data_IF_354601848085
#
_entry.id   IF_354601848085
#
_cell.length_a   1.000
_cell.length_b   1.000
_cell.length_c   1.000
_cell.angle_alpha   90.00
_cell.angle_beta   90.00
_cell.angle_gamma   90.00
#
_symmetry.space_group_name_H-M   'P 1'
#
loop_
_entity.id
_entity.type
_entity.pdbx_description
1 polymer ?
#
# COMPACT_ATOMS: atom_id res chain seq x y z
N UNK A 1 23.02 -2.83 4.29
CA UNK A 1 23.40 -2.73 6.02
C UNK A 1 21.57 -3.54 6.00
N UNK A 2 21.70 -4.51 6.76
CA UNK A 2 20.54 -5.12 7.29
C UNK A 2 19.40 -4.17 8.11
N UNK A 3 18.66 -3.35 7.89
CA UNK A 3 17.96 -3.14 8.88
C UNK A 3 17.37 -3.47 9.96
N UNK A 4 17.67 -2.39 11.41
CA UNK A 4 17.41 -3.54 12.43
C UNK A 4 16.13 -3.38 12.75
N UNK A 5 15.41 -2.98 12.47
CA UNK A 5 13.64 -2.71 12.41
C UNK A 5 12.81 -2.45 11.26
N UNK A 6 11.51 -2.32 11.28
CA UNK A 6 11.04 -1.72 9.96
C UNK A 6 10.68 -0.01 10.21
N UNK A 7 10.58 0.38 8.92
CA UNK A 7 9.68 1.52 8.41
C UNK A 7 8.35 1.61 8.41
N UNK A 8 7.43 1.93 9.47
CA UNK A 8 6.22 1.77 9.79
C UNK A 8 5.71 3.01 8.60
N UNK A 9 4.59 2.72 8.42
CA UNK A 9 3.82 3.92 7.57
C UNK A 9 2.02 3.38 7.80
N UNK A 10 1.29 4.32 7.09
CA UNK A 10 -0.16 3.92 7.66
C UNK A 10 -1.01 4.38 6.69
N UNK A 11 -2.00 4.25 5.87
CA UNK A 11 -2.81 5.18 5.30
C UNK A 11 -3.84 5.96 6.12
N UNK A 12 -3.59 7.09 5.96
CA UNK A 12 -3.91 8.49 7.12
C UNK A 12 -5.68 8.81 6.64
N UNK A 13 -6.37 8.65 5.59
CA UNK A 13 -7.53 8.62 5.31
C UNK A 13 -8.87 7.51 5.32
N UNK A 14 -10.07 8.19 5.06
CA UNK A 14 -10.70 7.11 5.69
C UNK A 14 -11.54 6.45 4.51
N UNK A 15 -11.14 6.41 3.31
CA UNK A 15 -11.79 6.30 2.06
C UNK A 15 -11.09 4.50 1.61
N UNK A 16 -12.48 3.74 1.32
CA UNK A 16 -11.40 1.77 1.48
C UNK A 16 -11.77 1.65 -0.33
N UNK A 17 -11.38 1.33 -1.08
CA UNK A 17 -11.72 0.25 -2.32
C UNK A 17 -12.49 -1.07 -1.57
N UNK A 18 -13.26 -1.13 -2.76
CA UNK A 18 -13.99 -2.16 -2.61
C UNK A 18 -14.39 -2.88 -3.89
N UNK A 19 -15.07 -4.44 -4.25
CA UNK A 19 -15.33 -5.05 -5.20
C UNK A 19 -16.03 -3.98 -6.42
N UNK A 20 -16.75 -3.18 -5.63
CA UNK A 20 -17.94 -2.55 -6.74
C UNK A 20 -17.77 -1.24 -6.84
N UNK A 21 -16.78 -0.48 -6.04
CA UNK A 21 -16.87 1.42 -5.64
C UNK A 21 -15.92 1.48 -4.52
N UNK A 22 -16.39 2.75 -3.45
CA UNK A 22 -15.36 3.06 -2.71
C UNK A 22 -16.55 3.22 -1.79
N UNK A 23 -16.11 2.29 -0.31
CA UNK A 23 -16.52 2.75 0.88
C UNK A 23 -16.15 4.57 1.47
N UNK A 24 -16.90 4.85 1.73
CA UNK A 24 -17.53 6.32 2.08
C UNK A 24 -17.76 7.20 3.10
N UNK A 25 -17.76 7.81 3.70
CA UNK A 25 -18.18 8.61 4.85
C UNK A 25 -18.08 9.95 5.07
N UNK A 26 -18.18 10.55 6.43
CA UNK A 26 -18.29 12.05 6.52
C UNK A 26 -16.51 12.58 6.25
N UNK A 27 -16.01 13.53 5.86
CA UNK A 27 -15.32 14.22 5.86
C UNK A 27 -13.96 14.10 6.75
N UNK A 28 -12.60 13.88 5.99
CA UNK A 28 -11.59 14.08 6.49
C UNK A 28 -10.73 14.96 7.47
N UNK A 29 -11.24 14.99 8.64
CA UNK A 29 -10.38 15.93 9.63
C UNK A 29 -8.67 16.28 9.36
N UNK A 30 -7.95 16.84 8.94
CA UNK A 30 -6.40 16.80 8.85
C UNK A 30 -5.85 17.18 10.37
N UNK A 31 -6.71 18.05 10.91
CA UNK A 31 -5.83 18.27 12.32
C UNK A 31 -6.34 17.07 13.42
N UNK A 32 -7.13 16.40 13.17
CA UNK A 32 -7.09 15.30 14.07
C UNK A 32 -6.23 13.66 13.07
N UNK A 33 -6.04 13.84 11.80
CA UNK A 33 -5.00 13.20 11.54
C UNK A 33 -3.80 13.17 11.94
N UNK A 34 -3.52 14.69 11.86
CA UNK A 34 -2.06 14.84 12.18
C UNK A 34 -1.68 14.65 13.48
N UNK A 35 -2.68 15.02 14.45
CA UNK A 35 -2.50 14.59 15.94
C UNK A 35 -2.42 13.06 16.31
N UNK A 36 -3.40 12.35 15.33
CA UNK A 36 -2.79 10.72 15.57
C UNK A 36 -1.74 10.25 15.10
N UNK A 37 -0.98 10.90 13.86
CA UNK A 37 -0.20 10.72 13.12
C UNK A 37 1.25 10.90 14.34
N UNK A 38 0.92 11.81 14.95
CA UNK A 38 2.20 12.60 15.82
C UNK A 38 2.17 11.62 16.78
N UNK A 39 1.01 11.65 17.37
CA UNK A 39 0.58 10.23 18.29
C UNK A 39 1.35 8.86 18.34
N UNK A 40 1.29 8.22 17.28
CA UNK A 40 1.60 6.89 17.03
C UNK A 40 2.92 7.02 16.88
N UNK A 41 3.52 8.04 15.65
CA UNK A 41 5.09 8.07 15.73
C UNK A 41 5.89 7.85 16.90
N UNK A 42 5.06 8.82 18.09
CA UNK A 42 5.50 8.80 19.39
C UNK A 42 7.58 9.19 19.12
N UNK A 43 8.35 8.26 19.87
CA UNK A 43 9.60 8.91 19.86
C UNK A 43 10.75 7.91 18.93
N UNK A 44 9.56 7.76 17.83
CA UNK A 44 10.83 6.95 16.13
C UNK A 44 11.02 8.13 15.38
N UNK A 45 12.11 7.73 14.36
CA UNK A 45 12.16 8.66 13.86
C UNK A 45 11.33 9.10 12.34
N UNK A 46 10.61 7.48 11.86
CA UNK A 46 9.83 8.04 10.86
C UNK A 46 8.45 7.33 11.48
N UNK A 47 6.94 7.58 10.95
CA UNK A 47 6.45 7.09 10.15
C UNK A 47 6.01 7.67 8.93
N UNK A 48 5.58 6.61 7.87
CA UNK A 48 5.28 7.24 6.32
C UNK A 48 3.78 7.49 6.44
N UNK A 49 3.21 8.28 6.60
CA UNK A 49 1.74 8.96 5.48
C UNK A 49 2.15 7.69 3.74
N UNK A 50 1.05 7.11 3.89
CA UNK A 50 0.69 6.51 2.48
C UNK A 50 0.10 7.28 2.19
N UNK A 51 -0.18 7.15 0.78
CA UNK A 51 -1.31 8.27 -0.09
C UNK A 51 -1.53 7.52 -1.55
N UNK A 52 -2.76 7.81 -2.10
CA UNK A 52 -2.77 7.34 -3.57
C UNK A 52 -3.09 8.48 -4.59
N UNK A 53 -2.71 8.47 -6.06
CA UNK A 53 -2.75 9.01 -7.01
C UNK A 53 -3.17 8.38 -7.77
N UNK A 54 -4.88 8.24 -7.76
CA UNK A 54 -5.83 7.69 -9.16
C UNK A 54 -5.97 7.91 -10.22
N UNK A 55 -5.21 8.24 -11.20
CA UNK A 55 -5.21 8.84 -12.74
C UNK A 55 -5.89 7.80 -13.26
N UNK A 56 -7.19 8.62 -13.93
CA UNK A 56 -8.18 8.08 -14.86
C UNK A 56 -8.19 8.90 -15.98
N UNK A 57 -7.18 9.79 -16.60
CA UNK A 57 -7.50 10.30 -17.68
C UNK A 57 -7.47 11.75 -17.46
N UNK A 58 -7.09 13.03 -18.90
CA UNK A 58 -6.69 14.07 -18.69
C UNK A 58 -7.79 14.83 -17.64
N UNK A 59 -9.30 14.20 -18.12
CA UNK A 59 -10.04 15.41 -17.44
C UNK A 59 -9.95 15.34 -15.58
N UNK A 60 -9.29 13.75 -15.39
CA UNK A 60 -9.38 13.81 -13.67
C UNK A 60 -7.99 14.54 -13.03
N UNK A 61 -7.20 14.89 -14.02
CA UNK A 61 -5.54 15.48 -13.24
C UNK A 61 -5.77 16.41 -12.80
N UNK A 62 -6.66 17.96 -12.90
CA UNK A 62 -6.99 18.86 -11.93
C UNK A 62 -7.46 18.04 -10.70
N UNK A 63 -8.35 17.26 -10.47
CA UNK A 63 -9.07 16.64 -9.40
C UNK A 63 -7.83 16.24 -8.28
N UNK A 64 -7.13 15.39 -8.93
CA UNK A 64 -5.92 14.61 -8.37
C UNK A 64 -4.55 15.27 -8.37
N UNK A 65 -4.57 16.62 -9.05
CA UNK A 65 -3.36 17.80 -8.27
C UNK A 65 -3.84 18.44 -6.92
N UNK A 66 -5.34 18.88 -7.24
CA UNK A 66 -6.11 19.56 -6.27
C UNK A 66 -5.77 18.65 -4.36
N UNK A 67 -6.10 17.32 -4.95
CA UNK A 67 -5.93 16.09 -4.04
C UNK A 67 -4.36 16.15 -3.49
N UNK A 68 -3.38 16.12 -4.21
CA UNK A 68 -1.77 16.46 -3.58
C UNK A 68 -1.79 17.32 -3.04
N UNK A 69 -2.49 18.75 -3.38
CA UNK A 69 -1.79 19.71 -3.25
C UNK A 69 -2.13 20.07 -1.53
N UNK A 70 -3.15 19.27 -1.16
CA UNK A 70 -4.17 18.93 -0.09
C UNK A 70 -3.20 18.37 0.91
N UNK A 71 -2.90 17.41 0.90
CA UNK A 71 -1.89 16.35 1.52
C UNK A 71 -0.26 16.81 1.37
N UNK A 72 -0.42 17.65 0.48
CA UNK A 72 1.08 18.29 0.89
C UNK A 72 1.14 19.30 2.27
N UNK A 73 0.49 20.25 2.17
CA UNK A 73 -0.04 21.27 2.71
C UNK A 73 -0.41 20.58 4.08
N UNK A 74 -0.88 19.23 4.46
CA UNK A 74 -1.48 18.38 5.72
C UNK A 74 0.15 17.57 5.86
N UNK A 75 1.03 18.35 5.28
CA UNK A 75 2.20 17.37 5.56
C UNK A 75 1.79 15.25 5.61
N UNK A 76 1.11 14.68 4.39
CA UNK A 76 0.79 13.77 4.58
C UNK A 76 1.52 12.94 3.06
N UNK A 77 2.29 13.83 2.39
CA UNK A 77 3.42 13.50 1.57
C UNK A 77 4.45 12.50 2.13
N UNK A 78 4.83 11.01 2.23
CA UNK A 78 5.95 10.37 2.49
C UNK A 78 6.12 8.79 1.75
N UNK A 79 4.97 8.08 1.51
CA UNK A 79 4.74 7.07 0.45
C UNK A 79 3.58 7.39 -0.32
N UNK A 80 3.53 7.88 -2.01
CA UNK A 80 2.64 7.99 -3.29
C UNK A 80 2.80 7.04 -3.61
N UNK A 81 1.65 6.15 -3.97
CA UNK A 81 1.22 5.39 -5.02
C UNK A 81 0.67 5.79 -6.12
N UNK A 82 0.83 5.64 -7.23
CA UNK A 82 -0.03 6.01 -8.24
C UNK A 82 -0.20 5.20 -9.33
N UNK A 83 -1.94 5.19 -9.24
CA UNK A 83 -2.47 3.92 -9.91
C UNK A 83 -3.18 4.71 -11.27
N UNK A 84 -3.49 3.63 -12.57
CA UNK A 84 -3.27 3.98 -13.50
C UNK A 84 -4.51 3.48 -13.80
N UNK A 85 -5.88 4.06 -14.17
CA UNK A 85 -7.36 3.57 -14.27
C UNK A 85 -8.01 4.43 -15.37
N UNK A 86 -6.57 4.98 -16.81
CA UNK A 86 -7.50 5.47 -17.50
C UNK A 86 -8.12 4.61 -18.61
N UNK A 87 -9.06 5.15 -20.09
CA UNK A 87 -9.41 4.65 -20.32
C UNK A 87 -8.51 3.86 -21.64
N UNK A 88 -8.54 2.90 -22.29
CA UNK A 88 -7.93 1.84 -22.78
C UNK A 88 -7.57 2.99 -23.85
N UNK A 89 -8.41 3.51 -24.38
CA UNK A 89 -8.13 3.67 -26.25
C UNK A 89 -7.65 5.33 -25.88
N UNK A 90 -6.82 5.50 -24.76
CA UNK A 90 -6.01 7.11 -24.89
C UNK A 90 -4.49 6.68 -24.73
N UNK A 91 -3.77 7.68 -25.16
CA UNK A 91 -2.20 7.32 -25.17
C UNK A 91 -1.50 6.76 -24.24
N UNK A 92 -0.83 6.22 -24.27
CA UNK A 92 -0.23 5.94 -22.88
C UNK A 92 0.98 7.19 -22.59
N UNK A 93 1.30 8.30 -23.39
CA UNK A 93 1.69 9.51 -23.00
C UNK A 93 1.37 10.32 -21.88
N UNK A 94 -0.06 10.24 -21.69
CA UNK A 94 -1.30 11.12 -20.79
C UNK A 94 -0.61 10.90 -19.80
N UNK A 95 -0.25 9.46 -19.33
CA UNK A 95 -0.07 8.47 -18.16
C UNK A 95 1.59 9.35 -17.78
N UNK A 96 2.61 9.26 -18.76
CA UNK A 96 3.82 9.18 -18.56
C UNK A 96 3.99 10.90 -18.32
N UNK A 97 3.08 11.70 -18.93
CA UNK A 97 3.49 13.12 -18.61
C UNK A 97 2.26 13.53 -16.95
N UNK A 98 1.24 13.12 -16.62
CA UNK A 98 0.88 12.84 -15.36
C UNK A 98 1.98 12.46 -14.53
N UNK A 99 2.78 11.11 -14.61
CA UNK A 99 3.79 10.77 -13.65
C UNK A 99 4.68 11.82 -13.42
N UNK A 100 5.61 12.53 -14.64
CA UNK A 100 6.32 13.39 -14.94
C UNK A 100 5.92 14.40 -14.34
N UNK A 101 4.75 15.06 -13.90
CA UNK A 101 4.54 16.46 -13.32
C UNK A 101 4.20 15.73 -11.78
N UNK A 102 3.27 14.55 -10.97
CA UNK A 102 3.59 14.68 -10.22
C UNK A 102 5.50 14.53 -9.42
N UNK A 103 6.40 13.90 -10.07
CA UNK A 103 7.76 13.78 -10.12
C UNK A 103 8.01 15.71 -9.25
N UNK A 104 7.80 16.31 -10.81
CA UNK A 104 8.56 17.61 -10.78
C UNK A 104 7.96 18.31 -9.49
N UNK A 105 6.18 18.34 -9.13
CA UNK A 105 5.75 19.50 -8.13
C UNK A 105 5.67 18.66 -6.92
N UNK A 106 6.09 17.52 -6.22
CA UNK A 106 5.99 16.83 -5.05
C UNK A 106 6.85 15.96 -5.19
N UNK A 107 7.76 15.76 -5.78
CA UNK A 107 9.36 14.53 -5.35
C UNK A 107 9.62 15.38 -4.23
N UNK A 108 9.93 16.37 -3.93
CA UNK A 108 11.06 16.46 -2.42
C UNK A 108 10.08 16.46 -1.34
N UNK A 109 8.80 16.00 -1.48
CA UNK A 109 8.01 15.81 -0.30
C UNK A 109 7.99 14.25 -0.10
N UNK A 110 8.43 13.63 -0.91
CA UNK A 110 8.33 12.41 -1.28
C UNK A 110 9.68 11.06 -0.37
N UNK A 111 9.56 10.28 0.24
CA UNK A 111 10.61 9.01 0.95
C UNK A 111 10.41 7.89 -0.54
N UNK A 112 9.40 8.11 -0.71
CA UNK A 112 8.90 6.66 -1.97
C UNK A 112 7.40 7.08 -3.00
N UNK A 113 7.98 6.58 -3.59
CA UNK A 113 7.03 6.22 -4.85
C UNK A 113 6.73 4.81 -5.41
N UNK A 114 5.49 4.93 -5.67
CA UNK A 114 5.04 3.11 -6.50
C UNK A 114 4.32 3.59 -7.36
N UNK A 115 4.58 2.85 -8.48
CA UNK A 115 3.89 2.71 -10.00
C UNK A 115 3.00 1.65 -9.49
N UNK A 116 1.98 1.89 -9.95
CA UNK A 116 0.70 1.02 -10.06
C UNK A 116 0.52 0.40 -8.31
N UNK A 117 -1.08 -0.01 -8.03
CA UNK A 117 -0.75 -0.44 -6.70
C UNK A 117 -0.85 -2.05 -7.07
N UNK A 118 -2.11 -2.65 -7.60
CA UNK A 118 -2.13 -3.89 -7.78
C UNK A 118 -2.36 -4.46 -9.10
N UNK A 119 -1.47 -3.81 -9.88
CA UNK A 119 -1.23 -4.61 -11.35
C UNK A 119 -1.47 -5.99 -11.51
N UNK A 120 -0.84 -6.83 -10.84
CA UNK A 120 -1.16 -8.13 -10.51
C UNK A 120 -2.82 -8.63 -10.22
N UNK A 121 -3.74 -7.89 -10.26
CA UNK A 121 -5.34 -8.20 -9.75
C UNK A 121 -5.88 -7.34 -10.86
N UNK A 122 -7.04 -8.79 -11.45
CA UNK A 122 -7.55 -8.81 -12.53
C UNK A 122 -8.89 -8.03 -12.37
N UNK A 123 -9.05 -7.49 -11.76
CA UNK A 123 -10.39 -6.40 -11.48
C UNK A 123 -9.97 -4.93 -10.76
N UNK A 124 -8.82 -4.57 -10.22
CA UNK A 124 -8.29 -3.68 -9.96
C UNK A 124 -7.33 -2.57 -11.14
N UNK A 125 -5.83 -2.33 -11.31
CA UNK A 125 -4.93 -2.04 -11.97
C UNK A 125 -5.23 -3.44 -13.35
N UNK A 126 -4.97 -3.83 -12.67
CA UNK A 126 -4.63 -5.39 -13.80
C UNK A 126 -5.73 -5.80 -14.80
N UNK A 127 -7.17 -5.02 -14.65
CA UNK A 127 -8.15 -5.15 -15.71
C UNK A 127 -7.46 -4.38 -16.66
N UNK A 128 -6.63 -3.75 -16.64
CA UNK A 128 -6.47 -2.77 -17.67
C UNK A 128 -5.70 -3.61 -18.48
N UNK A 129 -5.73 -3.60 -20.06
CA UNK A 129 -4.96 -4.81 -21.11
C UNK A 129 -3.87 -3.73 -21.19
N UNK A 130 -3.27 -2.53 -20.80
CA UNK A 130 -2.08 -1.99 -21.19
C UNK A 130 -0.74 -1.79 -19.45
N UNK A 131 -1.83 -2.49 -18.50
CA UNK A 131 -1.28 -2.51 -17.21
C UNK A 131 0.43 -2.63 -17.33
N UNK A 132 0.65 -3.28 -17.81
CA UNK A 132 2.23 -4.18 -17.80
C UNK A 132 3.12 -3.39 -18.42
N UNK A 133 2.51 -2.91 -19.82
CA UNK A 133 3.58 -1.23 -20.32
C UNK A 133 3.57 0.37 -19.28
N UNK A 134 2.15 0.17 -18.70
CA UNK A 134 2.29 1.44 -17.72
C UNK A 134 3.04 1.56 -16.37
N UNK A 135 2.75 0.30 -16.33
CA UNK A 135 4.37 -0.18 -14.61
C UNK A 135 5.11 0.16 -15.38
N UNK A 136 5.99 -0.83 -16.64
CA UNK A 136 7.23 -0.40 -16.68
C UNK A 136 7.87 0.94 -16.92
N UNK A 137 7.00 1.51 -18.16
CA UNK A 137 7.05 2.72 -18.90
C UNK A 137 6.78 3.62 -17.45
N UNK A 138 6.05 3.65 -16.63
CA UNK A 138 5.75 4.58 -15.22
C UNK A 138 7.36 4.70 -14.36
N UNK A 139 7.39 3.05 -14.33
CA UNK A 139 8.92 3.01 -13.84
C UNK A 139 9.87 3.62 -13.88
N UNK A 140 10.09 3.50 -15.39
CA UNK A 140 11.28 4.13 -15.93
C UNK A 140 11.40 5.91 -16.07
N UNK A 141 9.97 6.03 -16.20
CA UNK A 141 9.91 7.66 -16.35
C UNK A 141 9.94 8.42 -15.05
N UNK A 142 9.74 8.06 -14.18
CA UNK A 142 10.08 8.12 -12.91
C UNK A 142 11.38 8.39 -12.47
N UNK A 143 12.37 7.15 -12.91
CA UNK A 143 13.34 7.07 -12.67
C UNK A 143 14.75 8.37 -13.41
N UNK A 144 14.13 8.46 -14.59
CA UNK A 144 14.76 9.36 -15.54
C UNK A 144 14.33 10.78 -14.54
N UNK A 145 12.92 10.99 -14.21
CA UNK A 145 13.06 12.56 -13.67
C UNK A 145 13.35 12.81 -12.09
N UNK A 146 13.40 11.71 -11.17
CA UNK A 146 14.53 11.39 -10.25
C UNK A 146 15.66 12.16 -10.10
N UNK A 147 16.46 11.27 -11.56
CA UNK A 147 18.05 11.45 -11.68
C UNK A 147 18.15 13.14 -12.46
N UNK A 148 17.07 13.34 -13.16
CA UNK A 148 17.38 14.57 -13.33
C UNK A 148 17.30 15.87 -12.80
N UNK A 149 16.79 15.89 -11.30
CA UNK A 149 16.28 16.43 -10.42
C UNK A 149 17.14 16.32 -8.99
N UNK A 150 18.18 15.45 -9.19
CA UNK A 150 18.60 15.06 -7.89
C UNK A 150 18.09 14.51 -6.35
N UNK A 151 16.54 13.92 -6.61
CA UNK A 151 16.04 13.55 -5.51
C UNK A 151 16.10 11.86 -5.09
N UNK A 152 16.14 12.12 -3.51
CA UNK A 152 16.71 10.45 -3.09
C UNK A 152 15.08 9.80 -3.10
N UNK A 153 14.38 9.55 -3.98
CA UNK A 153 13.12 8.93 -3.46
C UNK A 153 13.12 7.47 -4.04
N UNK A 154 12.73 6.97 -3.43
CA UNK A 154 12.75 5.05 -4.11
C UNK A 154 11.59 4.97 -4.36
N UNK A 155 12.05 4.08 -5.32
CA UNK A 155 10.68 4.12 -6.60
C UNK A 155 10.60 2.08 -6.47
N UNK A 156 9.21 1.97 -6.28
CA UNK A 156 8.76 0.22 -6.77
C UNK A 156 7.67 0.76 -7.33
N UNK A 157 7.28 -0.71 -7.16
CA UNK A 157 5.62 -0.86 -7.13
C UNK A 157 5.11 -1.91 -6.82
N UNK A 158 3.51 -2.22 -6.91
CA UNK A 158 3.26 -3.01 -5.98
C UNK A 158 2.50 -4.66 -6.40
N UNK A 159 2.37 -5.41 -5.76
CA UNK A 159 1.57 -6.74 -5.83
C UNK A 159 0.74 -7.40 -5.08
N UNK A 160 -0.01 -8.45 -5.56
CA UNK A 160 -0.77 -9.24 -4.40
C UNK A 160 -0.60 -10.45 -4.19
N UNK A 161 -0.66 -11.36 -3.44
CA UNK A 161 -0.74 -12.65 -3.71
C UNK A 161 -0.97 -13.32 -4.48
N UNK A 162 -0.59 -14.30 -5.63
CA UNK A 162 -0.77 -15.05 -6.36
C UNK A 162 -2.04 -16.12 -6.27
N UNK A 163 -3.06 -15.84 -6.98
CA UNK A 163 -4.46 -16.46 -6.56
C UNK A 163 -5.40 -17.09 -7.85
N UNK A 164 -6.46 -16.87 -8.08
CA UNK A 164 -7.46 -17.20 -8.85
C UNK A 164 -7.54 -16.04 -9.78
N UNK A 165 -7.73 -14.97 -8.47
CA UNK A 165 -8.39 -13.05 -8.91
C UNK A 165 -6.74 -12.71 -9.72
N UNK A 166 -6.02 -13.04 -9.87
CA UNK A 166 -4.45 -12.27 -10.26
C UNK A 166 -4.63 -12.41 -11.93
N UNK A 167 -3.69 -11.69 -12.57
CA UNK A 167 -3.44 -11.67 -14.25
C UNK A 167 -2.47 -13.26 -14.11
N UNK A 168 -2.61 -13.99 -15.21
CA UNK A 168 -2.13 -15.36 -15.33
C UNK A 168 -0.66 -14.70 -16.04
N UNK A 169 0.58 -15.65 -15.58
CA UNK A 169 1.38 -15.86 -16.49
C UNK A 169 2.37 -13.48 -15.97
N UNK A 170 1.73 -13.07 -14.80
CA UNK A 170 1.95 -11.31 -14.62
C UNK A 170 3.78 -11.39 -14.68
N UNK A 171 4.03 -11.97 -13.91
CA UNK A 171 5.99 -12.07 -13.26
C UNK A 171 6.76 -12.12 -14.99
N UNK A 172 6.16 -13.35 -15.46
CA UNK A 172 7.26 -13.80 -16.87
C UNK A 172 6.69 -12.14 -17.81
N UNK A 173 5.60 -12.34 -17.67
CA UNK A 173 4.87 -10.71 -18.83
C UNK A 173 5.74 -9.46 -18.43
N UNK A 174 5.86 -9.48 -17.45
CA UNK A 174 6.39 -8.14 -16.62
C UNK A 174 8.15 -8.25 -16.94
N UNK A 175 8.78 -9.30 -16.63
CA UNK A 175 10.12 -9.09 -16.72
C UNK A 175 10.32 -9.24 -18.62
N UNK A 176 9.45 -9.92 -19.42
CA UNK A 176 9.64 -10.20 -20.89
C UNK A 176 9.50 -8.52 -21.25
N UNK A 177 8.41 -8.15 -20.67
CA UNK A 177 8.22 -6.74 -21.36
C UNK A 177 9.35 -5.70 -20.91
N UNK A 178 9.43 -5.76 -19.90
CA UNK A 178 10.43 -4.42 -18.93
C UNK A 178 11.85 -4.98 -18.74
N UNK A 179 12.30 -6.69 -18.84
CA UNK A 179 13.60 -6.39 -18.91
C UNK A 179 14.89 -6.43 -17.70
N UNK A 180 15.92 -6.11 -17.83
CA UNK A 180 16.62 -5.81 -16.80
C UNK A 180 16.87 -4.35 -16.54
N UNK A 181 16.36 -3.34 -17.31
CA UNK A 181 16.13 -2.02 -17.07
C UNK A 181 15.18 -1.57 -15.84
N UNK A 182 14.00 -2.56 -16.33
CA UNK A 182 13.52 -2.16 -15.37
C UNK A 182 13.54 -2.62 -13.76
N UNK A 183 14.32 -4.00 -14.05
CA UNK A 183 14.46 -4.41 -12.25
C UNK A 183 15.68 -3.59 -11.97
N UNK A 184 16.37 -2.87 -12.53
CA UNK A 184 17.83 -2.18 -12.11
C UNK A 184 16.98 -0.62 -11.85
N UNK A 185 15.96 -0.18 -12.30
CA UNK A 185 14.91 1.12 -12.13
C UNK A 185 14.35 0.88 -11.08
N UNK A 186 14.14 -0.09 -10.24
CA UNK A 186 13.41 -0.06 -8.96
C UNK A 186 14.08 -0.26 -7.82
N UNK A 187 13.65 0.01 -6.40
CA UNK A 187 14.46 0.31 -5.26
C UNK A 187 13.45 -1.06 -4.68
N UNK A 188 12.44 -0.83 -4.66
CA UNK A 188 11.70 -2.38 -4.09
C UNK A 188 10.13 -3.07 -4.66
N UNK A 189 9.96 -3.95 -4.31
CA UNK A 189 8.62 -4.42 -4.46
C UNK A 189 7.51 -4.55 -3.58
N UNK A 190 6.81 -3.50 -3.59
CA UNK A 190 5.22 -3.59 -2.67
C UNK A 190 4.70 -5.28 -2.81
N UNK A 191 4.48 -5.24 -1.68
CA UNK A 191 3.04 -6.67 -1.25
C UNK A 191 2.08 -5.89 -0.62
N UNK A 192 0.83 -6.22 -1.14
CA UNK A 192 -0.27 -5.90 -0.37
C UNK A 192 -1.08 -7.13 -0.05
N UNK A 193 -1.49 -8.00 1.18
CA UNK A 193 -1.77 -9.20 1.47
C UNK A 193 -2.88 -8.86 2.96
N UNK A 194 -4.12 -9.25 2.55
CA UNK A 194 -4.84 -9.20 3.93
C UNK A 194 -4.71 -10.95 4.24
N UNK A 195 -4.80 -11.62 5.15
CA UNK A 195 -4.76 -12.33 5.66
C UNK A 195 -6.65 -12.68 6.45
N UNK A 196 -7.37 -13.84 5.92
CA UNK A 196 -8.53 -14.13 6.03
C UNK A 196 -9.67 -12.96 5.87
N UNK A 197 -8.92 -12.02 5.83
CA UNK A 197 -10.16 -10.85 5.29
C UNK A 197 -11.42 -11.06 4.74
N UNK A 198 -10.94 -12.02 3.45
CA UNK A 198 -12.18 -12.14 2.25
C UNK A 198 -12.88 -13.65 2.74
N UNK A 199 -12.60 -14.74 3.63
CA UNK A 199 -12.45 -15.74 3.71
C UNK A 199 -13.02 -15.83 5.30
N UNK A 200 -13.54 -17.29 5.58
CA UNK A 200 -13.80 -17.74 6.47
C UNK A 200 -11.84 -17.63 7.78
N UNK A 201 -12.50 -16.66 8.92
CA UNK A 201 -11.48 -16.34 9.82
C UNK A 201 -10.87 -17.64 10.94
N UNK A 202 -9.02 -17.57 10.49
CA UNK A 202 -8.47 -18.46 10.50
C UNK A 202 -8.48 -18.64 12.32
N UNK A 203 -7.85 -19.62 12.56
CA UNK A 203 -7.29 -19.35 14.30
C UNK A 203 -6.11 -18.66 14.25
N UNK A 204 -5.87 -18.23 15.25
CA UNK A 204 -5.26 -17.32 15.96
C UNK A 204 -3.23 -17.84 15.55
N UNK A 205 -3.48 -18.95 15.67
CA UNK A 205 -2.04 -19.84 15.51
C UNK A 205 -1.80 -19.92 13.99
N UNK A 206 -3.02 -20.14 13.00
CA UNK A 206 -2.73 -20.16 11.62
C UNK A 206 -2.95 -19.09 11.17
N UNK A 207 -2.99 -17.88 11.69
CA UNK A 207 -2.51 -16.28 11.24
C UNK A 207 -1.17 -16.20 10.65
N UNK A 208 -0.01 -16.20 11.67
CA UNK A 208 1.11 -16.73 11.48
C UNK A 208 1.91 -17.29 10.36
N UNK A 209 1.21 -19.14 10.38
CA UNK A 209 1.55 -19.58 9.61
C UNK A 209 1.40 -19.08 8.34
N UNK A 210 -0.25 -18.70 7.90
CA UNK A 210 -0.72 -17.78 6.82
C UNK A 210 0.36 -16.58 6.12
N UNK A 211 0.66 -15.97 6.85
CA UNK A 211 1.76 -14.82 6.66
C UNK A 211 3.43 -15.14 6.18
N UNK A 212 3.60 -16.55 6.97
CA UNK A 212 4.51 -16.96 6.45
C UNK A 212 4.87 -17.29 5.48
N UNK A 213 3.78 -18.26 4.90
CA UNK A 213 3.30 -18.43 3.55
C UNK A 213 3.46 -17.86 2.36
N UNK A 214 2.92 -16.56 2.90
CA UNK A 214 2.74 -15.59 1.21
C UNK A 214 3.85 -15.06 1.38
N UNK A 215 4.51 -14.72 2.29
CA UNK A 215 5.83 -13.66 2.68
C UNK A 215 6.90 -14.45 1.35
N UNK A 216 7.14 -15.89 2.16
CA UNK A 216 7.98 -17.04 1.53
C UNK A 216 8.07 -17.31 0.14
N UNK A 217 6.68 -17.58 0.20
CA UNK A 217 6.24 -17.66 -1.30
C UNK A 217 6.43 -16.41 -1.95
N UNK A 218 6.07 -15.20 -2.14
CA UNK A 218 6.78 -14.39 -2.44
C UNK A 218 8.19 -14.05 -3.13
N UNK A 219 8.60 -13.78 -2.06
CA UNK A 219 10.55 -13.69 -2.49
C UNK A 219 10.58 -15.25 -3.56
N UNK A 220 10.36 -16.61 -3.13
CA UNK A 220 10.70 -17.08 -3.99
C UNK A 220 9.71 -17.36 -5.71
N UNK A 221 9.09 -15.77 -5.78
CA UNK A 221 8.55 -15.40 -6.91
C UNK A 221 9.54 -14.72 -7.38
N UNK A 222 10.03 -13.32 -6.52
CA UNK A 222 10.54 -12.72 -7.10
C UNK A 222 11.83 -13.36 -7.49
N UNK A 223 12.75 -14.39 -6.90
CA UNK A 223 13.70 -14.85 -7.15
C UNK A 223 13.89 -15.62 -8.09
N UNK A 224 12.64 -16.38 -8.60
CA UNK A 224 12.64 -17.48 -9.64
C UNK A 224 12.38 -16.65 -11.27
N UNK A 225 11.86 -15.02 -10.99
CA UNK A 225 12.00 -14.11 -12.14
C UNK A 225 13.32 -13.11 -12.08
N UNK A 226 14.18 -13.65 -11.03
CA UNK A 226 15.22 -12.71 -11.66
C UNK A 226 15.25 -11.65 -10.76
N UNK A 227 15.01 -11.29 -10.14
CA UNK A 227 14.51 -10.06 -8.76
C UNK A 227 16.08 -10.30 -8.01
N UNK A 228 16.90 -9.38 -7.57
CA UNK A 228 17.69 -9.85 -6.87
C UNK A 228 17.00 -9.96 -5.51
N UNK A 229 18.05 -10.70 -4.36
CA UNK A 229 17.45 -11.20 -3.41
C UNK A 229 17.49 -10.16 -2.51
N UNK A 230 18.55 -9.13 -2.72
CA UNK A 230 18.77 -7.63 -2.11
C UNK A 230 17.92 -6.88 -2.35
N UNK A 231 17.42 -6.67 -3.19
CA UNK A 231 15.78 -6.01 -3.61
C UNK A 231 14.75 -5.73 -2.17
N UNK A 232 14.44 -5.21 -1.78
CA UNK A 232 13.91 -5.54 -0.43
C UNK A 232 12.31 -5.36 -0.58
N UNK A 233 11.68 -5.78 0.05
CA UNK A 233 10.09 -6.16 -0.28
C UNK A 233 9.45 -5.01 0.60
N UNK A 234 8.36 -4.74 0.98
CA UNK A 234 7.51 -3.39 1.27
C UNK A 234 6.82 -4.41 1.55
N UNK A 235 6.00 -4.07 2.67
CA UNK A 235 3.88 -4.28 2.80
C UNK A 235 3.53 -2.96 2.86
N UNK A 236 3.05 -2.97 1.33
CA UNK A 236 2.50 -1.62 1.02
C UNK A 236 1.31 -1.45 1.58
N UNK A 237 0.27 -2.41 1.45
CA UNK A 237 -1.15 -2.54 1.95
C UNK A 237 -0.99 -3.88 3.43
N UNK A 238 -1.83 -3.71 4.48
CA UNK A 238 -1.86 -4.70 5.41
C UNK A 238 -3.16 -4.35 5.98
N UNK A 239 -4.24 -4.97 6.51
CA UNK A 239 -5.09 -4.68 7.28
C UNK A 239 -5.80 -5.81 8.31
N UNK A 240 -7.00 -5.30 8.74
CA UNK A 240 -7.97 -6.31 9.51
C UNK A 240 -8.81 -5.60 9.91
N UNK A 241 -9.97 -5.37 9.11
CA UNK A 241 -11.23 -4.84 9.73
C UNK A 241 -12.02 -5.53 11.04
N UNK A 242 -12.63 -4.39 11.27
CA UNK A 242 -14.33 -4.95 12.33
C UNK A 242 -15.35 -4.48 11.28
N UNK A 243 -16.13 -5.04 11.99
CA UNK A 243 -17.47 -5.28 11.77
C UNK A 243 -18.17 -6.50 11.01
N UNK A 244 -19.50 -6.57 10.30
CA UNK A 244 -19.45 -7.76 9.35
C UNK A 244 -18.80 -8.44 7.92
N UNK A 245 -18.67 -8.99 8.00
CA UNK A 245 -18.16 -9.65 6.83
C UNK A 245 -19.06 -9.75 5.54
N UNK A 246 -19.40 -9.06 4.47
CA UNK A 246 -20.35 -9.26 3.36
C UNK A 246 -20.51 -10.41 2.90
N UNK A 247 -19.67 -11.27 2.87
CA UNK A 247 -19.25 -12.12 1.62
C UNK A 247 -19.14 -13.62 2.68
N UNK A 248 -19.12 -13.75 4.35
CA UNK A 248 -19.32 -14.95 5.00
C UNK A 248 -20.13 -14.63 6.22
N UNK A 249 -20.95 -13.31 6.04
CA UNK A 249 -21.64 -13.14 7.44
C UNK A 249 -21.23 -12.80 9.27
N UNK A 250 -20.09 -12.70 8.70
CA UNK A 250 -18.91 -12.98 10.06
C UNK A 250 -18.76 -11.73 10.86
N UNK A 251 -19.33 -11.47 12.13
CA UNK A 251 -19.26 -9.73 12.63
C UNK A 251 -17.67 -10.21 13.09
N UNK A 252 -16.65 -8.95 13.13
CA UNK A 252 -15.34 -8.87 13.22
C UNK A 252 -14.90 -8.21 14.62
N UNK A 253 -15.14 -8.35 15.75
CA UNK A 253 -14.81 -7.37 17.18
C UNK A 253 -13.59 -6.66 16.99
N UNK A 254 -13.73 -5.71 17.52
CA UNK A 254 -12.17 -4.84 17.73
C UNK A 254 -11.26 -5.56 18.59
N UNK A 255 -11.29 -5.98 19.62
CA UNK A 255 -10.07 -6.81 20.61
C UNK A 255 -9.81 -8.01 18.69
N UNK A 256 -10.47 -8.66 18.53
CA UNK A 256 -10.08 -9.80 17.56
C UNK A 256 -9.11 -9.02 16.67
N UNK A 257 -9.55 -7.56 15.67
CA UNK A 257 -8.62 -6.61 15.35
C UNK A 257 -7.20 -6.46 15.63
N UNK A 258 -7.52 -6.04 16.98
CA UNK A 258 -6.09 -6.11 17.91
C UNK A 258 -4.89 -7.34 17.91
N UNK A 259 -5.75 -8.09 18.50
CA UNK A 259 -5.08 -9.54 18.17
C UNK A 259 -4.40 -9.58 16.74
N UNK A 260 -5.17 -10.02 15.91
CA UNK A 260 -4.59 -10.74 14.17
C UNK A 260 -3.84 -9.27 13.98
N UNK A 261 -3.89 -8.16 14.10
CA UNK A 261 -2.69 -7.19 13.88
C UNK A 261 -1.08 -7.12 14.65
N UNK A 262 -1.67 -7.90 15.70
CA UNK A 262 -0.40 -8.31 16.59
C UNK A 262 0.14 -9.07 15.78
N UNK A 263 -0.15 -10.15 15.78
CA UNK A 263 0.00 -11.51 15.11
C UNK A 263 1.20 -11.44 13.82
N UNK A 264 0.38 -10.41 12.71
CA UNK A 264 0.43 -10.14 11.41
C UNK A 264 2.13 -9.43 11.67
N UNK A 265 2.23 -8.62 12.23
CA UNK A 265 3.12 -7.11 12.70
C UNK A 265 4.22 -8.06 13.12
N UNK A 266 4.48 -8.74 13.96
CA UNK A 266 5.26 -9.50 14.93
C UNK A 266 5.74 -10.46 13.74
N UNK A 267 5.26 -11.40 12.82
CA UNK A 267 5.53 -12.70 12.42
C UNK A 267 6.05 -11.80 10.85
N UNK A 268 5.93 -10.69 10.42
CA UNK A 268 5.98 -9.72 8.91
C UNK A 268 7.87 -9.27 9.79
N UNK A 269 8.04 -9.07 11.27
CA UNK A 269 8.98 -8.58 11.79
C UNK A 269 10.31 -9.86 12.00
N UNK A 270 9.44 -10.96 12.64
CA UNK A 270 10.35 -12.00 12.33
C UNK A 270 11.13 -12.38 11.46
N UNK A 271 10.53 -12.14 9.93
CA UNK A 271 10.95 -12.94 9.12
C UNK A 271 11.46 -11.64 7.98
N UNK A 272 11.71 -10.39 8.16
CA UNK A 272 12.56 -9.32 7.80
C UNK A 272 13.83 -9.57 6.97
N UNK A 273 14.71 -9.96 7.95
CA UNK A 273 16.22 -10.09 7.73
C UNK A 273 16.08 -11.34 6.64
N UNK A 274 15.64 -12.52 6.39
CA UNK A 274 15.68 -13.26 5.73
C UNK A 274 15.22 -13.12 4.44
N UNK A 275 14.05 -12.32 4.84
CA UNK A 275 13.12 -11.83 3.36
C UNK A 275 13.36 -10.61 2.88
N UNK A 276 14.41 -9.68 3.80
CA UNK A 276 14.72 -8.50 3.10
C UNK A 276 13.38 -7.58 3.13
N UNK A 277 12.46 -7.48 4.36
CA UNK A 277 11.67 -6.77 4.22
C UNK A 277 12.15 -5.44 5.29
N UNK A 278 11.68 -4.51 4.67
CA UNK A 278 11.98 -3.06 5.21
C UNK A 278 11.13 -1.95 5.63
N UNK A 279 9.78 -2.54 5.25
CA UNK A 279 8.81 -1.32 5.63
C UNK A 279 7.79 -2.65 5.50
N UNK A 280 6.24 -1.78 6.34
CA UNK A 280 5.34 -2.55 6.66
C UNK A 280 4.30 -0.91 7.31
N UNK A 281 3.49 -1.12 5.80
CA UNK A 281 2.46 -0.08 5.98
C UNK A 281 1.20 -0.17 6.12
N UNK A 282 0.18 -0.27 7.28
CA UNK A 282 -0.69 -0.43 7.78
C UNK A 282 -2.09 0.52 7.06
N UNK A 283 -2.98 -0.26 6.51
CA UNK A 283 -4.23 -0.01 5.97
C UNK A 283 -5.56 -0.02 6.51
N UNK A 284 -6.06 0.89 7.54
CA UNK A 284 -5.98 2.15 7.61
C UNK A 284 -6.22 3.09 9.06
N UNK A 285 -6.09 3.82 8.93
CA UNK A 285 -5.88 5.19 10.32
C UNK A 285 -7.53 4.78 10.56
N UNK A 286 -8.32 5.39 9.79
CA UNK A 286 -9.82 5.50 10.46
C UNK A 286 -10.96 4.85 9.47
N UNK A 287 -11.95 4.43 10.15
CA UNK A 287 -12.85 4.02 9.31
C UNK A 287 -13.57 4.90 8.50
N UNK A 288 -14.28 4.61 7.24
CA UNK A 288 -14.85 5.58 6.49
C UNK A 288 -16.39 5.53 7.30
N UNK A 289 -17.19 4.90 7.82
CA UNK A 289 -18.16 5.37 8.22
C UNK A 289 -18.52 4.22 9.53
N UNK A 290 -18.17 4.33 10.58
CA UNK A 290 -18.39 3.32 11.55
C UNK A 290 -19.77 3.14 11.92
N UNK A 291 -20.75 3.15 11.35
CA UNK A 291 -22.48 3.39 11.50
C UNK A 291 -22.78 2.64 10.51
N UNK A 292 -21.68 2.13 9.82
CA UNK A 292 -22.06 0.67 8.72
C UNK A 292 -21.70 -0.50 8.85
N UNK A 293 -22.73 -1.65 9.16
CA UNK A 293 -21.84 -2.55 9.67
C UNK A 293 -21.84 -3.28 7.91
N UNK A 294 -20.23 -3.31 7.65
CA UNK A 294 -19.55 -3.79 6.86
C UNK A 294 -17.89 -3.60 6.87
N UNK A 295 -17.60 -4.10 6.72
CA UNK A 295 -16.43 -4.72 6.92
C UNK A 295 -15.23 -3.37 6.12
N UNK A 296 -15.98 -2.99 4.89
CA UNK A 296 -15.44 -2.09 3.60
C UNK A 296 -15.49 -0.86 4.86
N UNK A 297 -16.39 -0.80 5.46
CA UNK A 297 -16.35 0.73 6.32
C UNK A 297 -15.71 0.45 7.26
N UNK A 298 -15.32 -0.27 7.89
CA UNK A 298 -14.42 -0.12 8.84
C UNK A 298 -13.30 -1.05 9.54
N UNK A 299 -12.41 -0.38 7.97
CA UNK A 299 -10.63 -0.87 8.18
C UNK A 299 -9.85 -0.37 9.29
N UNK A 300 -10.52 0.91 9.89
CA UNK A 300 -9.38 1.98 10.54
C UNK A 300 -9.19 1.08 12.30
N UNK A 301 -8.22 1.73 12.50
CA UNK A 301 -7.49 1.74 13.63
C UNK A 301 -8.53 2.78 14.93
N UNK A 302 -9.02 3.47 14.29
CA UNK A 302 -9.92 4.03 14.86
C UNK A 302 -11.31 4.44 13.86
N UNK A 303 -12.26 4.67 15.21
CA UNK A 303 -13.63 5.06 14.31
C UNK A 303 -13.82 6.19 13.33
N UNK A 304 -14.94 6.76 12.61
CA UNK A 304 -15.39 7.33 11.62
C UNK A 304 -14.71 9.33 12.61
N UNK A 305 -15.20 9.52 14.18
CA UNK A 305 -15.19 9.91 14.61
C UNK A 305 -14.05 10.39 15.38
N UNK A 306 -12.72 9.28 14.93
CA UNK A 306 -11.40 9.26 15.47
C UNK A 306 -11.46 8.81 16.89
N UNK A 307 -12.66 8.12 17.39
CA UNK A 307 -12.31 7.49 19.29
C UNK A 307 -11.39 6.21 18.73
N UNK A 308 -10.48 6.24 19.05
CA UNK A 308 -9.34 5.20 19.10
C UNK A 308 -10.52 3.52 19.15
N UNK A 309 -9.94 2.63 18.37
CA UNK A 309 -10.01 0.97 18.83
C UNK A 309 -8.99 0.71 19.70
N UNK A 310 -8.97 -0.22 20.56
CA UNK A 310 -7.65 -1.27 20.53
C UNK A 310 -6.45 -1.77 19.77
N UNK A 311 -6.83 -1.93 18.44
CA UNK A 311 -5.87 -1.99 17.67
C UNK A 311 -5.06 -0.43 17.43
N UNK A 312 -5.52 0.31 17.73
CA UNK A 312 -4.57 1.99 17.83
C UNK A 312 -3.26 1.79 18.78
N UNK A 313 -3.92 1.28 20.02
CA UNK A 313 -3.00 1.24 21.06
C UNK A 313 -1.84 0.25 20.73
N UNK A 314 -2.01 -0.75 20.11
CA UNK A 314 -1.57 -2.22 19.36
C UNK A 314 -0.50 -1.49 18.52
N UNK A 315 -1.21 -0.97 17.44
CA UNK A 315 -0.23 -0.20 16.46
C UNK A 315 0.84 0.97 16.97
N UNK A 316 0.67 1.39 17.77
CA UNK A 316 1.68 2.44 18.80
C UNK A 316 2.47 1.92 19.43
N UNK A 317 2.19 0.85 20.01
CA UNK A 317 2.74 0.05 20.78
C UNK A 317 4.78 -0.88 19.94
N UNK A 318 3.60 -1.49 18.74
CA UNK A 318 4.74 -2.03 17.58
C UNK A 318 5.60 -1.23 16.85
N UNK A 319 4.86 0.17 16.36
CA UNK A 319 5.94 0.95 15.98
C UNK A 319 7.74 1.22 17.03
N UNK A 320 6.45 1.70 18.28
CA UNK A 320 7.92 1.85 19.21
C UNK A 320 8.86 0.77 19.58
N UNK A 321 8.27 -0.32 19.64
CA UNK A 321 9.30 -1.63 19.57
C UNK A 321 9.87 -2.28 18.68
N UNK A 322 9.28 -1.96 17.12
CA UNK A 322 10.18 -2.68 15.77
C UNK A 322 10.48 -1.48 14.69
N UNK A 323 10.20 -0.78 15.08
CA UNK A 323 10.94 0.59 14.80
C UNK A 323 11.96 0.38 14.32
N UNK A 324 12.91 1.09 13.16
CA UNK A 324 14.16 1.58 13.38
C UNK A 324 14.82 2.97 13.71
#
# INVERSE_FOLDING_TARGET
MNSTGLTFGIYPLSVAGTPIGLATGPDDHYEKIATALKELKGNTNQLLPRMYAVYMGPETEEKVFNALNRYKKAGLLGDLTIGCLMDPSLSLDYWLDFVRKVIKEYGTFLDSIQITNEPNLSFMDGSKPYVLEALVQGVLTVKVEIEKSNLPIKVGFGSVPEGEKTVPHFWENLIKIGGDEFIQSIDYVGHNFYVDVFEEPLKIEEVAVSVENILRKFREILDRNGFPSTLPIHITENGWPTGKNPFIQIERSYEQQSIVLEVIIRTVYSLRQELNITHYEFFGLRDADSSKDDLFHQFGIMKDDYTIKPAYLTFKKLINELSE
#
